data_IF_652031860329
#
_entry.id   IF_652031860329
#
_cell.length_a   1.000
_cell.length_b   1.000
_cell.length_c   1.000
_cell.angle_alpha   90.00
_cell.angle_beta   90.00
_cell.angle_gamma   90.00
#
_symmetry.space_group_name_H-M   'P 1'
#
loop_
_entity.id
_entity.type
_entity.pdbx_description
1 polymer ?
#
# COMPACT_ATOMS: atom_id res chain seq x y z
N UNK A 1 1.55 -31.88 22.00
CA UNK A 1 0.25 -30.79 21.56
C UNK A 1 -0.24 -31.14 20.25
N UNK A 2 -1.82 -30.60 20.35
CA UNK A 2 -2.19 -30.44 18.80
C UNK A 2 -2.86 -29.50 18.13
N UNK A 3 -1.99 -29.39 17.42
CA UNK A 3 -2.55 -28.16 15.86
C UNK A 3 -3.83 -28.32 15.36
N UNK A 4 -4.49 -27.63 14.91
CA UNK A 4 -6.04 -27.83 14.25
C UNK A 4 -5.87 -26.47 13.34
N UNK A 5 -6.15 -26.44 12.20
CA UNK A 5 -6.39 -25.19 11.05
C UNK A 5 -7.74 -25.39 10.52
N UNK A 6 -8.06 -24.43 10.47
CA UNK A 6 -9.54 -24.61 9.99
C UNK A 6 -9.41 -23.21 8.76
N UNK A 7 -9.65 -23.79 7.53
CA UNK A 7 -9.58 -22.87 6.24
C UNK A 7 -10.32 -22.77 5.17
N UNK A 8 -11.08 -22.46 4.45
CA UNK A 8 -11.68 -22.50 3.21
C UNK A 8 -10.62 -23.21 2.32
N UNK A 9 -9.58 -22.57 1.84
CA UNK A 9 -8.78 -23.02 1.04
C UNK A 9 -7.55 -24.00 1.83
N UNK A 10 -7.44 -25.68 1.32
CA UNK A 10 -7.05 -26.36 2.30
C UNK A 10 -5.61 -26.19 1.34
N UNK A 11 -5.72 -26.39 -0.31
CA UNK A 11 -4.30 -26.46 -0.65
C UNK A 11 -3.72 -25.21 -1.03
N UNK A 12 -3.33 -23.99 -0.12
CA UNK A 12 -3.24 -22.90 -0.10
C UNK A 12 -1.44 -23.25 0.43
N UNK A 13 -0.49 -22.74 -0.41
CA UNK A 13 0.95 -23.75 -0.38
C UNK A 13 1.68 -23.29 0.98
N UNK A 14 1.20 -22.31 1.51
CA UNK A 14 1.51 -22.07 2.84
C UNK A 14 0.89 -22.72 3.59
N UNK A 15 0.05 -23.55 3.71
CA UNK A 15 -0.88 -24.60 4.68
C UNK A 15 0.01 -26.36 4.55
N UNK A 16 0.44 -26.31 2.83
CA UNK A 16 1.08 -27.34 2.53
C UNK A 16 2.34 -27.42 2.92
N UNK A 17 3.21 -26.69 3.16
CA UNK A 17 4.31 -26.33 3.84
C UNK A 17 4.59 -26.44 5.86
N UNK A 18 3.05 -25.88 5.98
CA UNK A 18 3.00 -25.99 7.49
C UNK A 18 2.68 -27.07 8.11
N UNK A 19 1.92 -27.97 7.45
CA UNK A 19 1.89 -29.42 7.77
C UNK A 19 3.08 -30.13 7.76
N UNK A 20 4.26 -29.89 7.46
CA UNK A 20 5.34 -30.59 7.36
C UNK A 20 6.28 -29.86 8.39
N UNK A 21 6.06 -28.41 8.65
CA UNK A 21 7.04 -27.65 9.15
C UNK A 21 8.29 -27.28 9.18
N UNK A 22 7.87 -27.38 7.02
CA UNK A 22 8.77 -27.02 6.46
C UNK A 22 9.00 -25.49 5.65
N UNK A 23 9.28 -24.43 7.12
CA UNK A 23 9.75 -22.86 6.82
C UNK A 23 10.28 -22.86 5.75
N UNK A 24 11.45 -23.62 5.66
CA UNK A 24 12.46 -23.44 4.38
C UNK A 24 11.57 -22.97 3.25
N UNK A 25 11.18 -24.12 2.68
CA UNK A 25 10.09 -24.01 1.02
C UNK A 25 9.31 -23.38 1.34
N UNK A 26 8.61 -23.03 2.48
CA UNK A 26 7.12 -21.83 2.46
C UNK A 26 8.09 -20.46 2.08
N UNK A 27 9.36 -19.95 2.67
CA UNK A 27 10.03 -18.69 2.67
C UNK A 27 10.77 -18.74 0.96
N UNK A 28 10.95 -19.83 0.26
CA UNK A 28 11.48 -20.01 -0.71
C UNK A 28 10.38 -19.98 -1.74
N UNK A 29 9.32 -20.20 -1.86
CA UNK A 29 8.24 -19.52 -2.56
C UNK A 29 7.49 -18.52 -2.22
N UNK A 30 7.34 -18.14 -1.15
CA UNK A 30 6.29 -16.78 -0.72
C UNK A 30 7.11 -16.31 -1.07
N UNK A 31 8.86 -15.49 -0.91
CA UNK A 31 9.94 -15.01 -1.53
C UNK A 31 10.11 -14.18 -3.24
N UNK A 32 9.94 -15.69 -3.86
CA UNK A 32 9.54 -15.35 -5.22
C UNK A 32 8.69 -14.81 -5.50
N UNK A 33 7.23 -14.94 -5.37
CA UNK A 33 6.27 -14.15 -5.58
C UNK A 33 6.05 -12.60 -5.61
N UNK A 34 6.51 -12.26 -4.19
CA UNK A 34 7.22 -11.06 -3.64
C UNK A 34 8.09 -10.46 -4.52
N UNK A 35 8.97 -11.36 -4.92
CA UNK A 35 10.01 -10.74 -6.11
C UNK A 35 9.53 -10.43 -7.89
N UNK A 36 8.61 -11.12 -7.51
CA UNK A 36 7.60 -10.92 -9.09
C UNK A 36 6.75 -9.73 -9.34
N UNK A 37 5.91 -9.82 -7.95
CA UNK A 37 5.09 -8.55 -7.43
C UNK A 37 5.90 -7.16 -7.19
N UNK A 38 6.90 -7.28 -7.01
CA UNK A 38 7.88 -6.00 -6.37
C UNK A 38 7.39 -5.59 -5.21
N UNK A 39 6.95 -6.43 -3.91
CA UNK A 39 6.59 -6.06 -2.67
C UNK A 39 7.71 -5.69 -1.69
N UNK A 40 8.05 -5.53 -0.83
CA UNK A 40 9.05 -5.51 0.22
C UNK A 40 9.43 -6.89 0.31
N UNK A 41 10.90 -7.27 0.46
CA UNK A 41 12.03 -6.59 0.26
C UNK A 41 12.55 -5.86 -0.85
N UNK A 42 12.06 -6.30 -2.08
CA UNK A 42 12.40 -6.16 -3.72
C UNK A 42 11.92 -4.39 -4.01
N UNK A 43 11.43 -3.66 -2.88
CA UNK A 43 10.76 -2.56 -3.13
C UNK A 43 10.39 -1.40 -1.97
N UNK A 44 10.20 -0.43 -2.00
CA UNK A 44 9.74 0.58 -1.05
C UNK A 44 8.57 0.73 -1.52
N UNK A 45 7.81 0.85 0.43
CA UNK A 45 6.20 1.01 -0.37
C UNK A 45 5.97 2.75 0.81
N UNK A 46 5.33 3.69 -0.02
CA UNK A 46 4.92 4.54 0.94
C UNK A 46 3.49 4.54 0.67
N UNK A 47 2.30 4.41 2.43
CA UNK A 47 0.94 4.64 2.08
C UNK A 47 0.40 6.05 2.77
N UNK A 48 -0.04 6.90 1.60
CA UNK A 48 -0.88 7.73 1.63
C UNK A 48 -2.21 7.84 1.99
N UNK A 49 -2.58 7.85 3.21
CA UNK A 49 -3.94 7.53 3.93
C UNK A 49 -4.30 9.10 4.31
N UNK A 50 -5.56 9.09 2.98
CA UNK A 50 -6.76 10.13 3.12
C UNK A 50 -7.49 9.48 4.12
N UNK A 51 -7.70 11.41 5.07
CA UNK A 51 -9.50 10.98 6.08
C UNK A 51 -10.15 12.44 6.07
N UNK A 52 -11.68 12.36 5.71
CA UNK A 52 -12.09 13.05 6.04
C UNK A 52 -13.93 12.68 6.57
N UNK A 53 -14.11 14.30 7.08
CA UNK A 53 -15.43 13.86 7.16
C UNK A 53 -16.64 13.84 6.37
N UNK A 54 -16.58 14.88 5.68
CA UNK A 54 -17.35 14.04 3.98
C UNK A 54 -16.24 13.39 3.15
N UNK A 55 -17.47 12.48 2.35
CA UNK A 55 -16.68 11.51 1.43
C UNK A 55 -16.60 11.94 0.45
N UNK A 56 -17.24 12.78 -0.58
CA UNK A 56 -17.19 13.70 -1.92
C UNK A 56 -15.98 14.17 -1.67
N UNK A 57 -16.03 14.92 -0.50
CA UNK A 57 -14.71 15.90 -0.73
C UNK A 57 -13.53 15.07 -0.58
N UNK A 58 -13.64 13.80 0.26
CA UNK A 58 -12.27 12.91 0.34
C UNK A 58 -11.95 12.30 -1.12
N UNK A 59 -13.13 12.08 -1.74
CA UNK A 59 -13.28 11.08 -3.43
C UNK A 59 -12.22 12.52 -4.28
N UNK A 60 -12.86 13.21 -4.22
CA UNK A 60 -11.97 14.19 -5.26
C UNK A 60 -10.95 14.98 -4.51
N UNK A 61 -10.10 15.19 -3.31
CA UNK A 61 -9.02 14.86 -3.24
C UNK A 61 -8.21 13.47 -3.46
N UNK A 62 -8.70 12.80 -3.13
CA UNK A 62 -8.21 11.35 -3.68
C UNK A 62 -7.72 11.53 -5.28
N UNK A 63 -8.83 11.49 -5.98
CA UNK A 63 -8.02 11.80 -7.36
C UNK A 63 -7.47 13.04 -8.12
N UNK A 64 -6.97 14.07 -7.15
CA UNK A 64 -6.69 15.33 -7.44
C UNK A 64 -5.16 14.66 -6.66
N UNK A 65 -4.94 14.05 -5.97
CA UNK A 65 -3.47 13.46 -5.41
C UNK A 65 -2.96 12.77 -6.35
N UNK A 66 -3.81 12.00 -6.73
CA UNK A 66 -3.50 10.26 -7.50
C UNK A 66 -2.81 11.37 -9.00
N UNK A 67 -3.89 12.53 -9.74
CA UNK A 67 -3.29 13.10 -10.69
C UNK A 67 -2.13 13.64 -10.83
N UNK A 68 -1.74 14.23 -9.31
CA UNK A 68 -0.86 15.27 -9.30
C UNK A 68 0.87 14.11 -9.04
N UNK A 69 0.05 12.91 -8.54
CA UNK A 69 1.03 11.84 -8.78
C UNK A 69 1.36 11.32 -9.66
N UNK A 70 0.61 10.77 -10.55
CA UNK A 70 0.96 10.31 -11.93
C UNK A 70 1.68 11.83 -12.70
N UNK A 71 1.56 13.25 -12.29
CA UNK A 71 2.75 13.94 -13.31
C UNK A 71 3.74 14.00 -12.69
N UNK A 72 3.70 14.12 -11.56
CA UNK A 72 5.16 14.50 -10.61
C UNK A 72 5.66 12.91 -10.99
N UNK A 73 5.22 11.26 -11.55
CA UNK A 73 5.81 10.34 -11.42
C UNK A 73 6.75 10.63 -12.94
N UNK A 74 5.90 10.91 -14.08
CA UNK A 74 6.51 11.44 -15.02
C UNK A 74 8.10 12.52 -15.34
N UNK A 75 8.08 13.11 -14.23
CA UNK A 75 9.33 13.82 -14.47
C UNK A 75 10.21 13.00 -13.37
N UNK A 76 10.20 11.98 -12.81
CA UNK A 76 11.21 10.97 -12.22
C UNK A 76 10.87 9.57 -12.97
N UNK A 77 10.34 9.17 -15.00
CA UNK A 77 10.89 8.86 -15.42
C UNK A 77 10.00 7.36 -15.60
N UNK A 78 9.07 7.34 -14.89
CA UNK A 78 7.92 6.59 -13.99
C UNK A 78 8.46 5.54 -13.93
N UNK A 79 9.37 5.57 -12.72
CA UNK A 79 9.71 4.55 -11.66
C UNK A 79 9.40 3.84 -10.62
N UNK A 80 7.99 4.71 -10.32
CA UNK A 80 6.80 4.53 -9.23
C UNK A 80 5.74 4.26 -9.49
N UNK A 81 5.14 2.71 -8.81
CA UNK A 81 4.36 2.50 -9.58
C UNK A 81 3.22 3.32 -8.77
N UNK A 82 2.10 3.29 -8.78
CA UNK A 82 0.91 4.23 -8.02
C UNK A 82 -0.30 3.02 -7.55
N UNK A 83 -0.62 2.92 -6.93
CA UNK A 83 -1.58 1.83 -6.68
C UNK A 83 -3.14 2.35 -6.08
N UNK A 84 -4.17 2.70 -6.38
CA UNK A 84 -5.13 3.19 -6.15
C UNK A 84 -5.50 4.84 -7.05
N UNK A 85 -6.49 5.87 -6.08
CA UNK A 85 -6.42 5.73 -4.58
C UNK A 85 -7.60 4.65 -4.49
N UNK A 86 -8.10 3.98 -3.51
CA UNK A 86 -8.74 2.96 -3.25
C UNK A 86 -9.50 3.30 -1.68
N UNK A 87 -10.54 2.87 -0.62
CA UNK A 87 -11.33 2.45 -0.49
C UNK A 87 -10.38 2.07 1.03
N UNK A 88 -10.31 2.77 2.36
CA UNK A 88 -9.32 1.89 3.36
C UNK A 88 -10.04 0.76 3.40
N UNK A 89 -9.45 -0.46 3.97
CA UNK A 89 -10.23 -2.29 4.49
C UNK A 89 -11.13 -1.47 5.33
N UNK A 90 -10.81 -0.34 6.19
CA UNK A 90 -11.78 -0.11 7.41
C UNK A 90 -11.92 1.60 6.97
N UNK A 91 -13.28 1.05 6.01
CA UNK A 91 -13.92 2.44 5.10
C UNK A 91 -14.50 3.92 6.26
N UNK A 92 -14.56 4.11 7.39
CA UNK A 92 -14.93 5.16 8.34
C UNK A 92 -14.21 4.27 9.64
N UNK A 93 -13.67 4.92 10.43
CA UNK A 93 -13.67 5.74 11.64
C UNK A 93 -14.03 6.93 12.82
N UNK A 94 -14.52 6.63 13.48
CA UNK A 94 -14.89 7.96 14.23
C UNK A 94 -15.70 9.30 13.20
N UNK A 95 -16.74 8.78 12.65
CA UNK A 95 -17.61 9.66 11.87
C UNK A 95 -15.96 9.98 10.50
N UNK A 96 -15.13 9.86 10.08
CA UNK A 96 -14.32 10.03 9.04
C UNK A 96 -14.32 8.42 8.30
N UNK A 97 -14.38 8.93 6.91
CA UNK A 97 -14.18 8.11 5.54
C UNK A 97 -12.77 8.35 5.64
N UNK A 98 -12.38 6.42 4.98
CA UNK A 98 -10.57 6.57 4.71
C UNK A 98 -10.04 5.81 3.41
N UNK A 99 -9.58 6.99 2.89
CA UNK A 99 -8.94 6.47 1.57
C UNK A 99 -7.69 5.93 1.63
N UNK A 100 -6.74 5.21 0.38
CA UNK A 100 -5.22 5.18 0.78
C UNK A 100 -4.73 4.89 -0.55
N UNK A 101 -3.59 5.32 -1.28
CA UNK A 101 -2.93 5.70 -2.50
C UNK A 101 -1.65 4.69 -2.02
N UNK A 102 -1.52 3.97 -2.22
CA UNK A 102 -0.09 3.17 -2.17
C UNK A 102 1.01 3.16 -3.42
N UNK A 103 2.16 4.41 -3.27
CA UNK A 103 3.21 4.55 -3.74
C UNK A 103 4.60 3.58 -3.83
N UNK A 104 5.03 2.61 -4.93
CA UNK A 104 5.34 1.69 -5.19
C UNK A 104 6.94 1.71 -5.56
N UNK A 105 8.19 1.46 -5.19
CA UNK A 105 9.36 1.93 -6.13
C UNK A 105 10.27 1.01 -5.81
N UNK A 106 11.55 0.25 -6.61
CA UNK A 106 12.73 -0.22 -5.92
C UNK A 106 13.91 1.03 -5.17
N UNK A 107 13.42 2.44 -6.00
CA UNK A 107 14.38 3.27 -5.51
C UNK A 107 13.67 4.08 -4.26
N UNK A 108 14.00 3.79 -2.97
CA UNK A 108 13.47 5.06 -1.70
C UNK A 108 13.78 6.46 -1.92
N UNK A 109 14.46 6.84 -2.63
CA UNK A 109 15.23 8.41 -2.60
C UNK A 109 14.06 8.85 -3.71
N UNK A 110 13.70 8.42 -4.92
CA UNK A 110 12.58 8.53 -5.51
C UNK A 110 11.38 8.85 -4.85
N UNK A 111 11.16 7.33 -4.05
CA UNK A 111 9.93 7.29 -3.51
C UNK A 111 9.71 8.64 -2.27
N UNK A 112 10.65 8.94 -1.58
CA UNK A 112 10.70 10.10 -0.64
C UNK A 112 11.04 11.39 -1.18
N UNK A 113 10.89 12.01 -2.69
CA UNK A 113 11.26 13.07 -3.49
C UNK A 113 9.79 13.06 -3.87
N UNK A 114 9.32 12.62 -4.53
CA UNK A 114 7.76 12.07 -5.01
C UNK A 114 6.79 12.57 -3.60
N UNK A 115 7.09 11.98 -2.37
CA UNK A 115 6.39 11.87 -1.19
C UNK A 115 6.17 13.36 -0.93
N UNK A 116 7.43 13.93 -0.45
CA UNK A 116 7.38 15.07 -0.08
C UNK A 116 6.94 16.47 -1.14
N UNK A 117 7.16 16.50 -2.38
CA UNK A 117 7.02 17.21 -3.64
C UNK A 117 5.21 16.93 -3.57
N UNK A 118 4.38 15.80 -3.34
CA UNK A 118 3.16 15.63 -3.02
C UNK A 118 2.50 16.53 -1.47
N UNK A 119 3.09 16.23 -0.98
CA UNK A 119 2.61 17.10 0.54
C UNK A 119 2.81 18.61 0.60
N UNK A 120 3.81 19.37 -0.12
CA UNK A 120 4.15 20.50 -1.02
C UNK A 120 3.26 20.65 -1.65
N UNK A 121 2.27 20.13 -2.57
CA UNK A 121 1.24 20.41 -3.08
C UNK A 121 0.12 21.26 -3.33
N UNK A 122 -0.72 22.68 -2.97
CA UNK A 122 -1.36 23.25 -2.49
C UNK A 122 -2.70 22.54 -3.40
N UNK A 123 -3.42 22.34 -2.28
CA UNK A 123 -4.61 22.22 -2.98
C UNK A 123 -5.64 21.21 -1.85
N UNK A 124 -4.60 20.30 -1.12
CA UNK A 124 -4.96 18.74 -0.15
C UNK A 124 -5.58 19.72 0.77
N UNK A 125 -5.61 20.89 0.81
CA UNK A 125 -5.96 21.52 2.39
C UNK A 125 -7.54 21.25 3.54
N UNK A 126 -8.43 20.08 2.26
CA UNK A 126 -9.83 19.91 2.80
C UNK A 126 -9.96 18.34 3.71
N UNK A 127 -8.70 17.72 3.69
CA UNK A 127 -8.72 16.23 3.83
C UNK A 127 -7.38 16.03 4.66
N UNK A 128 -7.33 15.68 5.76
CA UNK A 128 -6.45 15.29 6.19
C UNK A 128 -5.29 13.69 5.98
N UNK A 129 -4.22 14.43 5.37
CA UNK A 129 -3.32 13.38 4.52
C UNK A 129 -1.92 12.99 5.75
N UNK A 130 -2.22 11.47 5.83
CA UNK A 130 -0.83 10.98 6.88
C UNK A 130 -0.05 10.40 5.42
N UNK A 131 1.67 10.15 5.51
CA UNK A 131 2.06 9.55 5.15
C UNK A 131 2.98 8.38 5.99
N UNK A 132 2.48 7.30 5.72
CA UNK A 132 3.32 6.15 6.33
C UNK A 132 4.24 5.50 5.44
N UNK A 133 5.57 5.38 5.91
CA UNK A 133 6.66 5.19 5.19
C UNK A 133 6.91 3.30 5.34
N UNK A 134 7.65 2.72 4.76
CA UNK A 134 7.68 1.22 5.20
C UNK A 134 6.12 0.84 5.61
N UNK A 135 5.14 0.78 5.39
CA UNK A 135 4.01 -0.06 6.25
C UNK A 135 4.27 -1.28 6.44
N UNK A 136 3.88 -2.13 8.17
CA UNK A 136 4.09 -3.14 8.20
C UNK A 136 2.02 -3.53 7.78
N UNK A 137 1.75 -2.68 7.80
CA UNK A 137 0.09 -3.45 7.62
C UNK A 137 -0.72 -2.25 6.58
N UNK A 138 -1.65 -2.54 5.84
CA UNK A 138 -2.97 -1.68 4.74
C UNK A 138 -3.90 -1.70 5.44
N UNK A 139 -4.03 -2.17 7.34
CA UNK A 139 -5.40 -1.77 7.52
C UNK A 139 -5.41 -0.15 7.88
#
# INVERSE_FOLDING_TARGET
>A
GKVIIQTFNPQHFALKHVRNHDYKSFYAEEIAFRKDLRYPPFSRIINLRLSATNKETLLDQAKLLKDTAQKLCAEYGNKIEIIGPAESPLAKIKNRWRWQMLLKSENANTLHQLARRLMQTRGINSVRVTVDVDPENFM
#
